data_IF_843465401417
#
_entry.id   IF_843465401417
#
_cell.length_a   1.000
_cell.length_b   1.000
_cell.length_c   1.000
_cell.angle_alpha   90.00
_cell.angle_beta   90.00
_cell.angle_gamma   90.00
#
_symmetry.space_group_name_H-M   'P 1'
#
loop_
_entity.id
_entity.type
_entity.pdbx_description
1 polymer ?
#
# COMPACT_ATOMS: atom_id res chain seq x y z
N UNK A 1 -29.29 38.05 61.79
CA UNK A 1 -28.74 36.99 62.38
C UNK A 1 -27.30 36.36 61.52
N UNK A 2 -26.80 36.11 62.56
CA UNK A 2 -25.22 35.70 61.89
C UNK A 2 -25.40 33.85 61.32
N UNK A 3 -25.10 33.94 60.18
CA UNK A 3 -24.71 32.13 59.89
C UNK A 3 -23.46 32.41 58.29
N UNK A 4 -21.87 32.65 58.71
CA UNK A 4 -21.37 32.74 58.66
C UNK A 4 -20.61 31.27 57.34
N UNK A 5 -20.76 31.32 55.88
CA UNK A 5 -19.98 30.06 55.60
C UNK A 5 -19.62 31.15 54.32
N UNK A 6 -18.07 31.67 54.79
CA UNK A 6 -17.51 32.42 53.70
C UNK A 6 -16.82 31.40 52.87
N UNK A 7 -17.71 31.07 51.96
CA UNK A 7 -16.92 30.12 51.21
C UNK A 7 -16.00 30.41 49.79
N UNK A 8 -14.44 30.79 50.13
CA UNK A 8 -13.31 31.37 49.46
C UNK A 8 -13.67 30.60 48.14
N UNK A 9 -14.13 30.67 47.08
CA UNK A 9 -13.87 30.18 45.70
C UNK A 9 -12.38 30.01 45.55
N UNK A 10 -11.63 28.56 45.88
CA UNK A 10 -9.95 28.54 45.75
C UNK A 10 -9.34 28.16 44.27
N UNK A 11 -10.10 29.47 43.26
CA UNK A 11 -9.88 29.22 41.99
C UNK A 11 -11.04 29.59 41.27
N UNK A 12 -11.15 30.11 40.60
CA UNK A 12 -12.32 29.95 39.61
C UNK A 12 -11.29 29.40 38.42
N UNK A 13 -11.16 28.58 38.47
CA UNK A 13 -10.14 27.80 37.21
C UNK A 13 -11.60 28.14 35.92
N UNK A 14 -10.94 28.96 35.21
CA UNK A 14 -11.66 29.68 33.72
C UNK A 14 -12.22 28.22 32.84
N UNK A 15 -13.26 27.93 33.24
CA UNK A 15 -13.88 26.59 32.55
C UNK A 15 -13.78 27.12 30.35
N UNK A 16 -12.58 27.08 30.27
CA UNK A 16 -12.33 27.94 28.84
C UNK A 16 -11.69 27.15 28.35
N UNK A 17 -10.74 25.75 28.15
CA UNK A 17 -10.06 25.23 28.12
C UNK A 17 -10.31 23.74 27.98
N UNK A 18 -10.79 23.08 28.60
CA UNK A 18 -11.08 21.49 28.80
C UNK A 18 -12.12 20.99 28.14
N UNK A 19 -12.47 21.25 26.30
CA UNK A 19 -13.41 20.47 25.76
C UNK A 19 -13.11 21.68 24.37
N UNK A 20 -12.51 20.92 23.16
CA UNK A 20 -12.63 21.64 22.17
C UNK A 20 -14.11 21.04 21.26
N UNK A 21 -15.03 22.18 21.92
CA UNK A 21 -16.16 21.76 21.35
C UNK A 21 -16.69 22.27 20.14
N UNK A 22 -16.11 21.41 19.22
CA UNK A 22 -16.90 21.14 18.02
C UNK A 22 -15.99 20.76 17.20
N UNK A 23 -15.76 19.46 16.76
CA UNK A 23 -15.63 18.61 15.65
C UNK A 23 -17.40 19.43 14.75
N UNK A 24 -16.60 20.31 13.55
CA UNK A 24 -17.74 21.23 12.99
C UNK A 24 -18.75 20.13 12.50
N UNK A 25 -20.28 20.11 12.45
CA UNK A 25 -21.35 19.36 12.23
C UNK A 25 -20.98 19.57 10.89
N UNK A 26 -20.07 18.23 10.59
CA UNK A 26 -20.41 17.27 9.33
C UNK A 26 -21.61 16.76 8.85
N UNK A 27 -22.22 16.81 8.07
CA UNK A 27 -23.57 15.91 7.84
C UNK A 27 -23.02 14.70 7.54
N UNK A 28 -23.77 13.82 8.75
CA UNK A 28 -23.45 12.73 8.92
C UNK A 28 -24.65 11.74 8.25
N UNK A 29 -24.46 10.98 7.25
CA UNK A 29 -25.58 10.05 7.05
C UNK A 29 -25.61 9.10 7.62
N UNK A 30 -26.70 8.29 7.93
CA UNK A 30 -26.85 6.93 8.41
C UNK A 30 -26.54 5.95 7.34
N UNK A 31 -25.36 5.14 7.99
CA UNK A 31 -24.95 4.08 7.21
C UNK A 31 -25.11 2.94 6.15
N UNK A 32 -26.53 2.31 6.83
CA UNK A 32 -27.54 1.94 5.99
C UNK A 32 -28.78 3.57 5.46
N UNK A 33 -29.35 3.62 4.50
CA UNK A 33 -29.10 2.63 3.54
C UNK A 33 -28.13 2.68 2.41
N UNK A 34 -27.57 4.18 2.19
CA UNK A 34 -26.54 4.71 0.88
C UNK A 34 -25.20 4.29 1.27
N UNK A 35 -24.36 4.21 2.09
CA UNK A 35 -22.90 3.74 1.85
C UNK A 35 -23.08 1.82 1.34
N UNK A 36 -24.00 0.93 2.25
CA UNK A 36 -23.99 -0.16 1.98
C UNK A 36 -24.53 -0.38 0.41
N UNK A 37 -25.63 0.65 -0.46
CA UNK A 37 -25.93 0.85 -1.97
C UNK A 37 -24.66 0.86 -2.45
N UNK A 38 -24.14 1.94 -2.10
CA UNK A 38 -22.87 2.36 -3.12
C UNK A 38 -21.37 0.99 -2.58
N UNK A 39 -21.04 0.65 -1.72
CA UNK A 39 -20.49 -0.64 -2.17
C UNK A 39 -20.89 -1.88 -2.46
N UNK A 40 -22.31 -1.95 -2.79
CA UNK A 40 -22.55 -3.21 -2.99
C UNK A 40 -22.74 -3.09 -4.26
N UNK A 41 -22.72 -1.58 -4.81
CA UNK A 41 -22.87 -1.74 -6.31
C UNK A 41 -20.98 -1.92 -7.04
N UNK A 42 -20.44 -1.01 -6.23
CA UNK A 42 -19.14 -0.99 -6.68
C UNK A 42 -18.13 -3.08 -6.01
N UNK A 43 -18.92 -3.75 -5.49
CA UNK A 43 -18.34 -5.04 -5.23
C UNK A 43 -18.96 -5.85 -6.27
N UNK A 44 -20.35 -5.34 -6.91
CA UNK A 44 -20.79 -6.01 -8.20
C UNK A 44 -19.91 -5.98 -9.52
N UNK A 45 -20.12 -4.36 -9.51
CA UNK A 45 -18.62 -3.75 -10.14
C UNK A 45 -17.43 -4.40 -10.38
N UNK A 46 -16.70 -4.64 -9.21
CA UNK A 46 -15.68 -5.60 -9.31
C UNK A 46 -15.41 -6.63 -9.86
N UNK A 47 -16.75 -7.54 -9.15
CA UNK A 47 -16.84 -9.08 -9.87
C UNK A 47 -16.95 -8.98 -11.23
N UNK A 48 -17.84 -8.46 -11.68
CA UNK A 48 -18.17 -8.61 -13.51
C UNK A 48 -16.77 -8.09 -13.66
N UNK A 49 -16.02 -7.08 -13.77
CA UNK A 49 -14.81 -6.58 -14.30
C UNK A 49 -14.04 -8.04 -14.38
N UNK A 50 -13.93 -8.45 -13.02
CA UNK A 50 -12.68 -9.62 -13.03
C UNK A 50 -13.69 -11.03 -13.65
N UNK A 51 -14.61 -10.81 -14.02
CA UNK A 51 -15.49 -12.38 -14.43
C UNK A 51 -14.94 -11.90 -15.72
N UNK A 52 -15.46 -10.54 -16.42
CA UNK A 52 -15.27 -10.51 -17.71
C UNK A 52 -13.92 -10.47 -18.32
N UNK A 53 -12.92 -10.02 -17.73
CA UNK A 53 -11.73 -10.03 -17.53
C UNK A 53 -10.77 -11.66 -17.68
N UNK A 54 -11.67 -12.56 -16.56
CA UNK A 54 -10.73 -13.97 -16.86
C UNK A 54 -11.58 -14.68 -18.14
N UNK A 55 -12.75 -14.34 -18.75
CA UNK A 55 -13.66 -14.81 -19.79
C UNK A 55 -12.74 -14.41 -21.14
N UNK A 56 -12.42 -13.23 -21.07
CA UNK A 56 -11.55 -12.29 -22.51
C UNK A 56 -10.02 -13.13 -22.51
N UNK A 57 -9.41 -12.72 -21.03
CA UNK A 57 -7.96 -13.48 -20.90
C UNK A 57 -7.33 -14.54 -20.28
N UNK A 58 -7.00 -15.66 -21.08
CA UNK A 58 -6.32 -16.59 -20.96
C UNK A 58 -5.71 -16.60 -20.27
N UNK A 59 -5.09 -16.85 -19.01
CA UNK A 59 -3.98 -17.38 -18.28
C UNK A 59 -2.87 -18.39 -19.04
N UNK A 60 -1.94 -18.59 -19.57
CA UNK A 60 -0.97 -19.53 -19.82
C UNK A 60 -0.84 -20.51 -18.60
N UNK A 61 -1.17 -22.07 -18.64
CA UNK A 61 -1.04 -23.04 -17.43
C UNK A 61 0.38 -23.74 -18.28
N UNK A 62 0.92 -23.69 -17.23
CA UNK A 62 1.92 -24.30 -17.64
C UNK A 62 2.33 -25.58 -17.45
N UNK A 63 3.04 -26.69 -17.72
CA UNK A 63 2.78 -28.41 -17.66
C UNK A 63 2.85 -28.49 -15.91
N UNK A 64 2.54 -29.48 -15.75
CA UNK A 64 2.43 -30.07 -14.09
C UNK A 64 3.77 -30.14 -13.74
N UNK A 65 3.85 -29.95 -12.23
CA UNK A 65 5.22 -29.50 -12.01
C UNK A 65 5.97 -31.04 -11.74
N UNK A 66 6.72 -30.94 -12.22
CA UNK A 66 8.32 -31.66 -12.12
C UNK A 66 9.39 -31.37 -11.60
N UNK A 67 9.37 -31.99 -10.41
CA UNK A 67 11.03 -32.20 -8.98
C UNK A 67 12.22 -32.02 -9.75
N UNK A 68 12.44 -32.70 -11.21
CA UNK A 68 13.79 -32.97 -12.05
C UNK A 68 13.92 -31.81 -12.83
N UNK A 69 12.78 -30.50 -13.03
CA UNK A 69 12.92 -29.60 -13.96
C UNK A 69 12.57 -28.17 -13.31
N UNK A 70 13.61 -27.15 -13.20
CA UNK A 70 13.13 -26.12 -12.70
C UNK A 70 12.86 -25.35 -13.95
N UNK A 71 12.00 -24.61 -13.84
CA UNK A 71 11.95 -23.73 -15.17
C UNK A 71 12.91 -22.36 -15.06
N UNK A 72 12.86 -21.74 -16.53
CA UNK A 72 14.11 -20.84 -16.54
C UNK A 72 12.61 -19.77 -17.89
N UNK A 73 12.64 -18.99 -17.76
CA UNK A 73 12.92 -17.73 -16.33
C UNK A 73 11.83 -18.40 -15.19
N UNK A 74 12.65 -18.61 -14.04
CA UNK A 74 11.65 -18.21 -12.80
C UNK A 74 11.15 -17.07 -12.37
N UNK A 75 10.16 -16.44 -12.94
CA UNK A 75 9.80 -15.24 -12.79
C UNK A 75 8.40 -15.38 -11.57
N UNK A 76 8.65 -14.30 -10.17
CA UNK A 76 7.43 -14.34 -9.15
C UNK A 76 6.25 -13.94 -9.93
N UNK A 77 5.33 -14.25 -9.08
CA UNK A 77 4.41 -13.52 -9.06
C UNK A 77 4.46 -11.83 -9.48
N UNK A 78 3.24 -10.89 -9.90
CA UNK A 78 4.24 -9.25 -10.36
C UNK A 78 4.28 -8.52 -9.33
N UNK A 79 3.41 -9.17 -8.34
CA UNK A 79 2.99 -8.46 -6.85
C UNK A 79 4.67 -8.61 -5.83
N UNK A 80 5.17 -9.58 -6.19
CA UNK A 80 6.69 -10.21 -5.34
C UNK A 80 7.88 -9.84 -6.67
N UNK A 81 8.02 -9.48 -7.77
CA UNK A 81 8.87 -9.64 -8.86
C UNK A 81 9.50 -7.94 -8.83
N UNK A 82 9.56 -7.17 -7.85
CA UNK A 82 9.79 -5.69 -7.55
C UNK A 82 11.16 -6.68 -6.62
N UNK A 83 10.35 -7.80 -5.61
CA UNK A 83 11.38 -8.53 -4.62
C UNK A 83 12.30 -9.48 -5.33
N UNK A 84 11.82 -10.02 -6.30
CA UNK A 84 12.87 -10.48 -6.56
C UNK A 84 13.90 -10.07 -7.30
N UNK A 85 13.60 -8.80 -8.25
CA UNK A 85 14.74 -8.26 -8.43
C UNK A 85 15.80 -7.58 -7.87
N UNK A 86 15.06 -7.20 -6.13
CA UNK A 86 16.31 -6.71 -5.00
C UNK A 86 17.01 -7.63 -4.96
N UNK A 87 16.53 -9.05 -5.25
CA UNK A 87 17.40 -10.44 -4.56
C UNK A 87 18.59 -10.75 -6.06
N UNK A 88 18.49 -10.05 -7.08
CA UNK A 88 19.44 -10.43 -7.91
C UNK A 88 20.72 -9.08 -7.49
N UNK A 89 20.44 -8.19 -7.16
CA UNK A 89 21.04 -6.81 -6.48
C UNK A 89 21.83 -7.08 -5.29
N UNK A 90 21.38 -7.51 -4.06
CA UNK A 90 21.64 -8.11 -2.59
C UNK A 90 22.15 -9.52 -2.17
N UNK A 91 22.27 -9.70 -1.05
CA UNK A 91 22.02 -11.06 -0.64
C UNK A 91 21.14 -11.44 0.06
N UNK A 92 20.36 -12.81 -0.57
CA UNK A 92 19.31 -12.82 -0.11
C UNK A 92 18.86 -12.74 1.38
N UNK A 93 19.10 -12.69 2.23
CA UNK A 93 18.84 -12.74 3.59
C UNK A 93 18.58 -10.77 4.21
N UNK A 94 19.16 -10.31 3.12
CA UNK A 94 19.36 -8.29 3.18
C UNK A 94 18.02 -8.10 2.31
N UNK A 95 18.16 -8.55 1.21
CA UNK A 95 16.59 -8.39 -0.12
C UNK A 95 15.44 -8.64 0.00
N UNK A 96 15.74 -10.04 0.86
CA UNK A 96 14.76 -11.21 1.06
C UNK A 96 13.40 -10.88 2.38
N UNK A 97 14.41 -10.63 3.69
CA UNK A 97 13.78 -10.53 4.80
C UNK A 97 14.05 -9.05 5.62
N UNK A 98 15.70 -8.31 5.55
CA UNK A 98 15.86 -7.30 6.23
C UNK A 98 14.86 -6.10 5.53
N UNK A 99 15.37 -6.17 3.99
CA UNK A 99 14.68 -4.90 3.69
C UNK A 99 13.26 -4.49 3.73
N UNK A 100 12.30 -5.87 3.69
CA UNK A 100 11.02 -5.95 3.98
C UNK A 100 10.70 -5.62 4.82
N UNK A 101 11.01 -6.39 5.38
CA UNK A 101 10.81 -6.17 7.32
C UNK A 101 11.24 -4.76 8.25
N UNK A 102 12.53 -4.24 7.73
CA UNK A 102 12.89 -2.72 7.68
C UNK A 102 11.35 -1.55 7.10
N UNK A 103 11.19 -1.99 6.23
CA UNK A 103 10.06 -1.17 5.58
C UNK A 103 8.55 -1.57 6.37
N UNK A 104 8.12 -2.81 6.43
CA UNK A 104 6.97 -2.98 7.13
C UNK A 104 6.98 -2.51 9.01
N UNK A 105 8.41 -2.19 9.44
CA UNK A 105 8.47 -1.63 10.66
C UNK A 105 8.09 -0.46 10.33
N UNK A 106 8.94 0.42 9.38
CA UNK A 106 8.92 1.84 9.50
C UNK A 106 7.67 1.82 9.37
N UNK A 107 6.58 1.30 8.58
CA UNK A 107 5.19 1.92 7.67
C UNK A 107 4.24 1.48 9.41
N UNK A 108 4.48 0.41 10.24
CA UNK A 108 4.01 0.62 11.38
C UNK A 108 4.10 1.40 12.27
N UNK A 109 5.33 2.30 12.37
CA UNK A 109 6.00 3.17 13.20
C UNK A 109 5.47 4.43 12.34
N UNK A 110 5.17 4.56 11.42
CA UNK A 110 5.16 6.00 10.83
C UNK A 110 3.82 6.56 11.54
N UNK A 111 3.01 6.61 11.96
CA UNK A 111 1.84 7.34 12.74
C UNK A 111 2.56 7.35 14.06
N UNK A 112 4.02 7.35 14.56
CA UNK A 112 4.51 8.02 15.67
C UNK A 112 5.72 8.67 15.30
N UNK A 113 6.06 8.77 14.11
CA UNK A 113 7.45 9.67 13.07
C UNK A 113 6.32 11.04 12.70
N UNK A 114 5.20 10.75 11.77
CA UNK A 114 4.49 11.92 11.69
C UNK A 114 3.79 12.48 12.49
N UNK A 115 4.36 13.54 13.34
CA UNK A 115 3.69 13.92 14.33
C UNK A 115 2.99 15.33 13.88
N UNK A 116 2.51 15.49 11.98
CA UNK A 116 1.90 16.77 11.39
C UNK A 116 0.98 16.79 12.57
N UNK A 117 0.31 17.94 12.66
CA UNK A 117 -0.98 18.07 13.40
C UNK A 117 -2.35 18.60 12.29
N UNK A 118 -2.21 18.55 11.00
CA UNK A 118 -2.59 18.63 9.74
C UNK A 118 -2.87 17.48 9.05
N UNK A 119 -4.28 17.17 8.74
CA UNK A 119 -4.35 16.00 7.86
C UNK A 119 -4.52 16.42 6.24
N UNK A 120 -4.23 17.84 5.88
CA UNK A 120 -4.17 18.40 4.90
C UNK A 120 -3.53 17.75 3.91
N UNK A 121 -3.60 17.27 2.34
CA UNK A 121 -2.33 17.26 1.80
C UNK A 121 -1.59 17.98 1.44
N UNK A 122 -1.69 19.26 1.63
CA UNK A 122 -0.94 20.19 1.33
C UNK A 122 0.13 21.03 2.15
N UNK A 123 -0.42 20.08 3.58
CA UNK A 123 0.85 20.57 4.89
C UNK A 123 1.69 19.39 5.27
N UNK A 124 1.70 18.13 4.44
CA UNK A 124 2.63 16.77 4.29
C UNK A 124 3.21 16.93 2.85
N UNK A 125 3.50 17.72 2.53
CA UNK A 125 4.14 17.71 0.57
C UNK A 125 5.63 16.36 1.17
N UNK A 126 6.17 16.75 2.29
CA UNK A 126 7.47 15.93 2.57
C UNK A 126 6.91 14.59 2.45
N UNK A 127 5.78 14.08 3.57
CA UNK A 127 5.68 12.36 3.87
C UNK A 127 5.06 12.28 2.39
N UNK A 128 4.35 12.98 1.26
CA UNK A 128 3.66 12.76 -0.08
C UNK A 128 5.08 12.55 -0.61
N UNK A 129 5.70 13.36 -0.72
CA UNK A 129 6.57 13.18 -1.76
C UNK A 129 7.60 11.57 -1.35
N UNK A 130 7.79 11.19 0.14
CA UNK A 130 8.27 10.60 0.28
C UNK A 130 7.88 9.34 0.51
N UNK A 131 6.78 8.89 0.00
CA UNK A 131 5.63 7.81 -0.23
C UNK A 131 5.89 7.74 -2.04
N UNK A 132 5.66 8.82 -2.66
CA UNK A 132 5.73 8.48 -3.96
C UNK A 132 6.89 8.25 -4.31
N UNK A 133 8.20 8.52 -4.13
CA UNK A 133 9.45 8.00 -4.19
C UNK A 133 9.39 6.62 -3.94
N UNK A 134 8.82 6.24 -2.76
CA UNK A 134 8.82 4.55 -2.34
C UNK A 134 7.85 3.88 -3.80
N UNK A 135 7.20 4.52 -4.05
CA UNK A 135 6.17 3.99 -4.78
C UNK A 135 6.72 3.71 -6.36
N UNK A 136 7.26 4.57 -6.37
CA UNK A 136 8.29 4.78 -7.62
C UNK A 136 9.48 3.99 -7.74
N UNK A 137 9.79 3.95 -6.66
CA UNK A 137 11.73 2.81 -6.41
C UNK A 137 11.13 1.30 -6.83
N UNK A 138 9.49 1.00 -6.21
CA UNK A 138 8.92 0.23 -6.38
C UNK A 138 8.70 -0.26 -7.81
N UNK A 139 7.37 0.75 -8.21
CA UNK A 139 7.17 0.44 -9.50
C UNK A 139 8.43 0.01 -10.60
N UNK A 140 9.71 0.96 -10.44
CA UNK A 140 10.21 0.75 -11.29
C UNK A 140 11.38 -0.73 -11.65
N UNK A 141 11.37 -1.09 -10.32
CA UNK A 141 11.77 -2.47 -9.79
C UNK A 141 10.88 -3.74 -10.69
N UNK A 142 9.23 -3.48 -10.39
CA UNK A 142 8.36 -4.49 -10.77
C UNK A 142 8.84 -4.42 -12.85
N UNK A 143 8.73 -3.35 -13.15
CA UNK A 143 8.93 -2.79 -14.78
C UNK A 143 10.02 -3.37 -15.06
N UNK A 144 11.40 -3.46 -14.36
CA UNK A 144 12.67 -4.08 -14.76
C UNK A 144 12.91 -5.64 -14.95
N UNK A 145 11.91 -6.34 -13.74
CA UNK A 145 11.69 -7.33 -13.35
C UNK A 145 10.93 -8.26 -14.88
N UNK A 146 9.75 -7.25 -14.92
CA UNK A 146 8.58 -7.98 -15.99
C UNK A 146 9.35 -7.78 -17.56
N UNK A 147 9.89 -6.82 -17.59
CA UNK A 147 10.25 -6.71 -19.17
C UNK A 147 11.60 -6.80 -19.68
N UNK A 148 12.61 -6.71 -19.06
CA UNK A 148 14.32 -7.04 -18.85
C UNK A 148 14.85 -8.10 -18.50
N UNK A 149 13.75 -9.41 -17.80
CA UNK A 149 14.36 -10.38 -17.50
C UNK A 149 14.41 -11.32 -18.40
N UNK A 150 15.10 -11.64 -18.82
CA UNK A 150 15.03 -13.21 -19.88
C UNK A 150 16.08 -14.60 -19.47
N UNK A 151 16.63 -15.35 -20.29
CA UNK A 151 16.97 -16.72 -20.01
C UNK A 151 17.59 -16.57 -18.53
N UNK A 152 17.68 -17.00 -17.58
CA UNK A 152 18.67 -17.35 -16.38
C UNK A 152 18.35 -15.67 -15.35
N UNK A 153 17.28 -15.23 -16.06
CA UNK A 153 17.10 -14.52 -15.22
C UNK A 153 18.00 -13.42 -15.17
N UNK A 154 18.83 -13.14 -16.43
CA UNK A 154 19.63 -12.33 -17.32
C UNK A 154 19.16 -10.80 -17.56
N UNK A 155 19.70 -9.77 -17.31
CA UNK A 155 19.31 -8.13 -17.65
C UNK A 155 19.56 -8.89 -19.87
N UNK A 156 18.38 -8.38 -20.13
CA UNK A 156 18.33 -8.30 -21.46
C UNK A 156 17.49 -7.54 -21.91
N UNK A 157 17.84 -6.12 -23.11
CA UNK A 157 16.86 -5.47 -23.94
C UNK A 157 15.51 -6.00 -24.49
N UNK A 158 14.55 -5.45 -24.22
CA UNK A 158 12.98 -5.52 -24.07
C UNK A 158 12.53 -6.45 -25.95
N UNK A 159 13.46 -5.38 -26.86
CA UNK A 159 13.24 -5.68 -28.47
C UNK A 159 14.28 -6.36 -29.00
N UNK A 160 15.13 -7.11 -27.88
CA UNK A 160 15.70 -8.31 -28.38
C UNK A 160 14.96 -9.62 -28.20
N UNK A 161 13.69 -9.77 -27.13
CA UNK A 161 12.47 -10.99 -26.90
C UNK A 161 11.30 -10.32 -27.72
N UNK A 162 11.49 -9.39 -28.34
CA UNK A 162 10.15 -8.24 -29.03
C UNK A 162 9.32 -8.06 -27.93
N UNK A 163 8.11 -8.58 -27.38
CA UNK A 163 7.21 -8.54 -26.33
C UNK A 163 6.24 -9.47 -26.28
N UNK A 164 6.01 -10.71 -27.16
CA UNK A 164 5.26 -11.53 -26.91
C UNK A 164 6.06 -12.74 -25.98
N UNK A 165 7.34 -13.24 -26.35
CA UNK A 165 7.75 -14.17 -25.57
C UNK A 165 8.44 -13.21 -24.21
N UNK A 166 7.46 -12.20 -23.37
CA UNK A 166 8.13 -12.15 -22.34
C UNK A 166 7.49 -12.63 -20.99
N UNK A 167 6.58 -12.91 -21.61
CA UNK A 167 5.24 -13.60 -20.41
C UNK A 167 5.07 -15.44 -21.39
N UNK A 168 5.66 -15.74 -21.72
CA UNK A 168 5.31 -17.10 -22.37
C UNK A 168 6.49 -17.91 -21.87
N UNK A 169 7.42 -17.58 -21.27
CA UNK A 169 8.56 -18.04 -20.28
C UNK A 169 8.18 -18.73 -18.90
#
# INVERSE_FOLDING_TARGET
GATGHTQRLLTVVKAGSIQDVKATPTDKVHTWPHLLVGEFVASLACTAFLLVFSALVNAPLLGAANVNRTPNPSKAPWYFLGLQELLTMFHPMVAGVTVPGVALVGLGMAGFIDKNPSNKPEDRKFAIATMTLFLMFWAVLVIIGSFFRGEGFNFILPWRQGVHDIFDL
#
